data_IF_784179370939
#
_entry.id   IF_784179370939
#
_cell.length_a   1.000
_cell.length_b   1.000
_cell.length_c   1.000
_cell.angle_alpha   90.00
_cell.angle_beta   90.00
_cell.angle_gamma   90.00
#
_symmetry.space_group_name_H-M   'P 1'
#
loop_
_entity.id
_entity.type
_entity.pdbx_description
1 polymer ?
#
# COMPACT_ATOMS: atom_id res chain seq x y z
N UNK A 1 9.10 -10.41 34.07
CA UNK A 1 7.89 -10.43 35.16
C UNK A 1 6.78 -11.72 35.45
N UNK A 2 6.52 -11.67 36.28
CA UNK A 2 5.83 -13.19 36.26
C UNK A 2 4.16 -12.56 36.47
N UNK A 3 3.43 -13.44 35.91
CA UNK A 3 1.74 -12.77 35.73
C UNK A 3 0.78 -13.28 36.20
N UNK A 4 0.09 -12.93 36.65
CA UNK A 4 -1.43 -14.12 37.03
C UNK A 4 -2.84 -13.16 36.43
N UNK A 5 -3.80 -13.36 36.01
CA UNK A 5 -4.92 -13.11 35.46
C UNK A 5 -5.70 -13.97 36.33
N UNK A 6 -6.48 -12.97 37.21
CA UNK A 6 -7.64 -13.79 38.03
C UNK A 6 -8.71 -12.88 37.89
N UNK A 7 -9.90 -13.25 37.19
CA UNK A 7 -11.46 -12.45 37.09
C UNK A 7 -11.76 -12.79 38.21
N UNK A 8 -12.24 -11.48 38.45
CA UNK A 8 -13.70 -11.19 40.09
C UNK A 8 -15.10 -11.32 39.21
N UNK A 9 -15.56 -12.17 38.65
CA UNK A 9 -16.65 -11.75 38.16
C UNK A 9 -17.85 -11.13 38.50
N UNK A 10 -18.01 -11.30 39.85
CA UNK A 10 -19.50 -10.08 41.00
C UNK A 10 -19.20 -8.95 41.07
N UNK A 11 -17.49 -9.06 40.46
CA UNK A 11 -17.20 -7.25 40.14
C UNK A 11 -17.34 -6.51 38.40
N UNK A 12 -17.39 -7.63 37.76
CA UNK A 12 -17.05 -7.26 36.32
C UNK A 12 -15.43 -6.68 36.44
N UNK A 13 -14.84 -7.44 37.28
CA UNK A 13 -13.98 -7.01 37.03
C UNK A 13 -12.08 -7.83 36.43
N UNK A 14 -11.49 -7.63 36.10
CA UNK A 14 -10.03 -8.41 35.67
C UNK A 14 -9.04 -8.00 36.36
N UNK A 15 -8.24 -8.72 37.60
CA UNK A 15 -7.30 -8.14 37.80
C UNK A 15 -6.00 -9.10 37.42
N UNK A 16 -4.98 -8.03 37.06
CA UNK A 16 -3.99 -8.37 36.42
C UNK A 16 -2.88 -8.63 37.46
N UNK A 17 -2.27 -9.44 38.07
CA UNK A 17 -1.18 -9.47 38.90
C UNK A 17 -0.09 -9.61 38.76
N UNK A 18 0.90 -8.35 38.43
CA UNK A 18 2.39 -8.69 38.08
C UNK A 18 3.35 -8.91 39.55
N UNK A 19 4.06 -9.43 39.27
CA UNK A 19 5.49 -9.83 39.91
C UNK A 19 6.37 -9.70 39.33
N UNK A 20 7.89 -9.35 40.62
CA UNK A 20 8.91 -8.54 40.19
C UNK A 20 9.34 -7.68 38.91
N UNK A 21 8.33 -6.98 38.46
CA UNK A 21 8.42 -6.21 37.62
C UNK A 21 8.96 -4.38 37.80
N UNK A 22 9.49 -4.16 36.30
CA UNK A 22 9.85 -2.49 35.97
C UNK A 22 8.75 -2.06 35.33
N UNK A 23 7.98 -0.42 35.93
CA UNK A 23 7.32 0.13 35.27
C UNK A 23 8.10 1.41 34.66
N UNK A 24 7.66 1.25 33.73
CA UNK A 24 9.01 2.41 32.65
C UNK A 24 7.61 3.51 32.36
N UNK A 25 8.08 4.90 33.28
CA UNK A 25 6.82 6.22 32.64
C UNK A 25 7.50 7.11 32.05
N UNK A 26 7.22 7.80 31.10
CA UNK A 26 7.52 9.59 30.80
C UNK A 26 7.06 10.34 31.85
N UNK A 27 7.72 10.99 32.66
CA UNK A 27 7.04 12.29 33.27
C UNK A 27 6.71 13.10 32.34
N UNK A 28 7.58 13.19 31.07
CA UNK A 28 7.61 14.62 30.54
C UNK A 28 8.47 14.02 28.85
N UNK A 29 8.45 14.90 27.98
CA UNK A 29 8.20 14.26 26.86
C UNK A 29 10.20 14.55 26.61
N UNK A 30 10.75 14.44 27.72
CA UNK A 30 12.57 14.23 28.01
C UNK A 30 12.81 13.17 29.29
N UNK A 31 11.91 13.41 30.16
CA UNK A 31 12.54 12.57 31.34
C UNK A 31 11.61 11.39 31.47
N UNK A 32 12.70 10.22 31.99
CA UNK A 32 12.07 8.85 32.33
C UNK A 32 12.33 8.32 32.99
N UNK A 33 11.63 7.96 33.61
CA UNK A 33 11.48 7.06 35.03
C UNK A 33 11.64 5.48 35.15
N UNK A 34 12.10 4.87 35.57
CA UNK A 34 11.88 3.35 36.43
C UNK A 34 11.64 3.38 37.62
N UNK A 35 10.51 2.45 37.81
CA UNK A 35 9.87 2.25 39.25
C UNK A 35 10.02 0.58 39.24
N UNK A 36 10.80 -0.01 39.97
CA UNK A 36 10.69 -1.26 40.28
C UNK A 36 10.00 -1.66 41.51
N UNK A 37 8.49 -2.63 41.23
CA UNK A 37 7.49 -3.33 41.96
C UNK A 37 7.93 -4.81 41.92
N UNK A 38 8.20 -5.39 43.19
CA UNK A 38 7.72 -6.28 43.63
C UNK A 38 6.15 -7.56 43.43
N UNK A 39 5.34 -6.22 43.79
CA UNK A 39 3.63 -6.52 43.46
C UNK A 39 3.43 -5.83 42.40
N UNK A 40 2.48 -5.46 41.61
CA UNK A 40 1.67 -4.39 40.88
C UNK A 40 0.23 -5.51 40.77
N UNK A 41 -1.00 -4.71 41.28
CA UNK A 41 -2.24 -4.95 40.68
C UNK A 41 -2.74 -4.00 39.14
N UNK A 42 -3.32 -4.37 38.94
CA UNK A 42 -3.87 -4.01 37.45
C UNK A 42 -5.82 -4.19 37.58
N UNK A 43 -6.66 -3.34 37.84
CA UNK A 43 -7.78 -3.75 37.72
C UNK A 43 -8.36 -3.10 36.63
N UNK A 44 -9.20 -4.01 35.69
CA UNK A 44 -9.28 -3.44 34.15
C UNK A 44 -11.02 -4.31 34.70
N UNK A 45 -11.71 -2.76 34.54
CA UNK A 45 -13.36 -3.12 34.15
C UNK A 45 -13.31 -3.98 33.04
N UNK A 46 -14.18 -5.37 33.30
CA UNK A 46 -14.51 -5.85 31.78
C UNK A 46 -15.38 -5.42 31.69
N UNK A 47 -16.17 -4.78 30.27
CA UNK A 47 -17.23 -4.57 30.00
C UNK A 47 -17.69 -5.23 29.48
N UNK A 48 -19.05 -5.74 29.48
CA UNK A 48 -19.43 -7.17 28.72
C UNK A 48 -20.58 -6.70 28.12
N UNK A 49 -20.62 -5.37 27.57
CA UNK A 49 -21.54 -4.77 26.42
C UNK A 49 -20.80 -5.47 25.07
N UNK A 50 -21.04 -5.88 24.35
CA UNK A 50 -20.17 -6.13 22.78
C UNK A 50 -19.99 -4.54 21.90
N UNK A 51 -19.88 -3.88 23.02
CA UNK A 51 -19.55 -2.64 21.90
C UNK A 51 -18.52 -2.88 20.80
N UNK A 52 -18.70 -2.92 19.52
CA UNK A 52 -17.39 -2.87 18.39
C UNK A 52 -17.17 -1.50 18.38
N UNK A 53 -15.52 -1.90 19.06
CA UNK A 53 -14.26 -0.66 19.34
C UNK A 53 -13.90 -0.74 17.77
N UNK A 54 -14.31 0.11 17.15
CA UNK A 54 -13.72 1.02 16.14
C UNK A 54 -12.60 1.28 16.69
N UNK A 55 -11.10 0.05 15.92
CA UNK A 55 -9.62 0.58 16.16
C UNK A 55 -9.44 2.34 15.05
N UNK A 56 -9.62 3.17 16.11
CA UNK A 56 -9.34 4.54 15.68
C UNK A 56 -8.37 4.77 14.61
N UNK A 57 -7.38 4.31 14.76
CA UNK A 57 -6.06 3.91 14.04
C UNK A 57 -5.48 2.68 13.18
N UNK A 58 -6.86 2.75 12.19
CA UNK A 58 -6.48 1.62 10.90
C UNK A 58 -5.40 2.07 9.90
N UNK A 59 -4.47 1.43 9.73
CA UNK A 59 -3.67 1.56 8.78
C UNK A 59 -3.71 1.70 7.25
N UNK A 60 -3.26 2.74 6.37
CA UNK A 60 -4.15 2.69 5.20
C UNK A 60 -4.45 1.59 4.52
N UNK A 61 -3.35 0.87 4.39
CA UNK A 61 -3.87 -0.73 4.11
C UNK A 61 -4.46 -1.57 4.73
N UNK A 62 -5.18 -0.97 5.68
CA UNK A 62 -6.49 -2.35 6.59
C UNK A 62 -7.86 -1.57 6.22
N UNK A 63 -7.36 -0.27 5.65
CA UNK A 63 -9.28 0.37 5.86
C UNK A 63 -9.73 -0.41 4.10
N UNK A 64 -10.75 -0.40 4.21
CA UNK A 64 -12.32 -0.85 3.36
C UNK A 64 -12.05 -0.21 1.76
N UNK A 65 -12.50 -0.52 0.90
CA UNK A 65 -12.94 0.74 -0.18
C UNK A 65 -13.64 1.48 0.22
N UNK A 66 -14.47 1.82 0.79
CA UNK A 66 -15.79 2.85 1.11
C UNK A 66 -15.11 3.64 2.59
N UNK A 67 -13.96 2.99 3.88
CA UNK A 67 -13.24 3.99 4.50
C UNK A 67 -11.92 4.91 3.29
N UNK A 68 -11.24 4.13 2.05
CA UNK A 68 -10.67 4.95 1.53
C UNK A 68 -11.46 6.19 0.59
N UNK A 69 -12.54 6.05 0.58
CA UNK A 69 -13.17 6.85 -0.31
C UNK A 69 -13.78 8.18 0.48
N UNK A 70 -13.91 7.32 1.66
CA UNK A 70 -14.67 8.46 2.80
C UNK A 70 -13.06 9.42 3.08
N UNK A 71 -12.27 9.00 3.35
CA UNK A 71 -10.92 9.60 3.94
C UNK A 71 -10.38 10.57 2.44
N UNK A 72 -10.56 9.94 1.07
CA UNK A 72 -10.09 10.33 0.02
C UNK A 72 -10.86 11.68 -0.17
N UNK A 73 -12.21 11.47 0.11
CA UNK A 73 -13.35 13.11 0.16
C UNK A 73 -12.96 14.17 1.33
N UNK A 74 -12.69 13.42 2.46
CA UNK A 74 -12.59 14.04 3.79
C UNK A 74 -11.18 14.83 3.61
N UNK A 75 -9.92 14.54 2.99
CA UNK A 75 -8.78 15.05 2.21
C UNK A 75 -8.43 16.00 1.34
N UNK A 76 -9.50 15.54 0.22
CA UNK A 76 -10.28 16.87 -0.48
C UNK A 76 -10.62 17.81 -0.38
N UNK A 77 -12.05 17.97 0.64
CA UNK A 77 -12.71 18.65 1.41
C UNK A 77 -11.22 19.42 2.32
N UNK A 78 -10.39 19.48 3.09
CA UNK A 78 -9.78 20.02 3.97
C UNK A 78 -8.52 20.46 2.85
N UNK A 79 -8.01 20.11 1.67
CA UNK A 79 -7.19 20.79 0.61
C UNK A 79 -8.07 21.61 0.55
N UNK A 80 -9.25 21.49 -0.17
CA UNK A 80 -10.30 22.92 -0.38
C UNK A 80 -10.22 23.94 0.42
N UNK A 81 -10.71 23.60 2.08
CA UNK A 81 -10.66 24.50 2.72
C UNK A 81 -9.17 25.53 2.85
N UNK A 82 -8.14 24.98 2.57
CA UNK A 82 -6.58 25.34 3.15
C UNK A 82 -7.03 26.15 2.25
N UNK A 83 -6.86 26.10 0.86
CA UNK A 83 -6.89 26.75 -0.21
C UNK A 83 -7.81 27.86 -0.31
N UNK A 84 -8.99 28.14 0.22
CA UNK A 84 -10.08 29.10 0.33
C UNK A 84 -9.42 30.13 1.52
N UNK A 85 -8.46 29.49 2.33
CA UNK A 85 -8.18 30.07 3.62
C UNK A 85 -6.95 31.08 3.48
N UNK A 86 -5.94 30.01 2.42
CA UNK A 86 -4.66 30.99 1.52
C UNK A 86 -5.19 32.21 0.52
N UNK A 87 -6.39 32.36 -0.11
CA UNK A 87 -7.03 32.68 -1.05
C UNK A 87 -7.40 34.22 -0.25
N UNK A 88 -8.09 33.85 0.90
CA UNK A 88 -8.71 34.87 1.86
C UNK A 88 -7.44 35.95 2.48
N UNK A 89 -6.60 35.21 3.14
CA UNK A 89 -5.14 35.78 3.88
C UNK A 89 -4.57 36.95 2.49
N UNK A 90 -4.78 35.78 1.29
CA UNK A 90 -4.11 36.86 0.43
C UNK A 90 -4.67 38.41 -0.53
N UNK A 91 -5.95 38.02 -0.18
CA UNK A 91 -6.86 39.50 -0.34
C UNK A 91 -6.42 40.18 0.48
N UNK A 92 -6.59 39.97 1.93
CA UNK A 92 -5.94 40.40 3.42
C UNK A 92 -4.79 41.33 3.05
N UNK A 93 -3.58 40.47 2.61
CA UNK A 93 -2.85 41.44 2.45
C UNK A 93 -2.05 41.92 1.38
N UNK A 94 -3.18 42.07 0.23
CA UNK A 94 -2.59 42.95 -0.76
C UNK A 94 -3.52 44.36 -0.28
N UNK A 95 -4.83 44.24 0.24
CA UNK A 95 -5.52 45.72 1.32
C UNK A 95 -4.62 46.13 2.37
N UNK A 96 -3.96 45.37 2.85
CA UNK A 96 -3.07 45.90 4.39
C UNK A 96 -1.66 46.59 3.01
N UNK A 97 -1.20 45.95 2.24
CA UNK A 97 -0.36 46.42 1.33
C UNK A 97 -0.14 48.08 0.88
N UNK A 98 -1.88 47.98 0.31
CA UNK A 98 -2.47 49.09 -0.73
C UNK A 98 -2.63 50.14 0.38
N UNK A 99 -2.70 49.87 1.68
CA UNK A 99 -3.14 50.71 2.99
C UNK A 99 -1.94 51.59 3.21
N UNK A 100 -0.30 51.12 2.92
CA UNK A 100 1.10 51.51 3.15
C UNK A 100 1.72 50.57 4.47
N UNK A 101 1.06 49.28 5.07
CA UNK A 101 1.67 48.67 5.96
C UNK A 101 2.24 47.59 5.50
N UNK A 102 3.50 47.94 5.06
CA UNK A 102 4.87 46.99 4.64
C UNK A 102 5.13 45.80 5.45
N UNK A 103 5.18 45.63 6.41
CA UNK A 103 5.63 44.92 7.58
C UNK A 103 4.35 43.68 8.27
N UNK A 104 3.04 43.95 7.39
CA UNK A 104 2.53 42.69 7.44
C UNK A 104 2.58 41.86 6.29
N UNK A 105 3.48 41.99 5.53
CA UNK A 105 3.47 41.44 4.52
C UNK A 105 4.16 39.71 4.45
N UNK A 106 5.55 40.13 5.07
CA UNK A 106 6.13 39.04 5.55
C UNK A 106 5.60 38.43 6.56
N UNK A 107 5.17 38.89 7.29
CA UNK A 107 4.13 37.65 8.52
C UNK A 107 3.04 37.11 7.90
N UNK A 108 2.35 37.85 6.72
CA UNK A 108 1.50 36.98 6.26
C UNK A 108 1.86 35.87 4.82
N UNK A 109 3.05 36.09 4.22
CA UNK A 109 3.78 35.30 3.54
C UNK A 109 3.98 34.17 4.21
N UNK A 110 5.07 34.42 5.67
CA UNK A 110 5.02 32.70 6.42
C UNK A 110 4.17 32.19 6.72
N UNK A 111 2.74 32.68 7.15
CA UNK A 111 1.82 31.90 7.30
C UNK A 111 1.20 31.09 5.90
N UNK A 112 1.23 31.79 4.83
CA UNK A 112 0.75 31.14 3.09
C UNK A 112 1.83 30.01 3.32
N UNK A 113 3.01 30.24 3.48
CA UNK A 113 3.78 28.79 2.97
C UNK A 113 4.01 27.79 4.19
N UNK A 114 3.67 28.29 5.10
CA UNK A 114 3.40 26.77 6.34
C UNK A 114 1.65 26.37 5.98
N UNK A 115 1.04 27.22 5.48
CA UNK A 115 -0.25 26.29 5.19
C UNK A 115 0.09 25.67 3.82
N UNK A 116 0.82 26.25 2.65
CA UNK A 116 1.10 25.44 1.33
C UNK A 116 1.85 24.20 1.76
N UNK A 117 2.81 24.14 2.80
CA UNK A 117 3.91 22.89 3.20
C UNK A 117 2.44 21.89 3.88
N UNK A 118 1.98 21.98 4.66
CA UNK A 118 0.69 21.51 4.91
C UNK A 118 -0.48 20.99 3.77
N UNK A 119 -0.58 21.74 2.79
CA UNK A 119 -1.06 21.42 1.65
C UNK A 119 -0.59 19.77 0.90
N UNK A 120 0.67 20.41 0.96
CA UNK A 120 1.35 19.63 -0.09
C UNK A 120 1.63 17.91 1.00
N UNK A 121 1.63 18.23 1.98
CA UNK A 121 1.50 16.89 3.01
C UNK A 121 0.18 16.30 2.86
N UNK A 122 -1.04 16.85 2.87
CA UNK A 122 -2.06 16.48 2.69
C UNK A 122 -2.28 16.13 1.10
N UNK A 123 -1.76 16.51 0.60
CA UNK A 123 -2.04 15.99 -0.95
C UNK A 123 -1.20 14.53 -0.95
N UNK A 124 0.32 14.60 -0.10
CA UNK A 124 0.60 13.32 -0.21
C UNK A 124 0.05 12.21 -0.05
N UNK A 125 -0.55 12.38 1.31
CA UNK A 125 -1.53 11.31 1.73
C UNK A 125 -3.09 11.05 1.47
N UNK A 126 -3.54 12.10 0.60
CA UNK A 126 -4.25 11.65 -0.66
C UNK A 126 -3.93 10.93 -1.89
N UNK A 127 -3.41 11.32 -2.12
CA UNK A 127 -2.21 10.34 -3.37
C UNK A 127 -1.93 8.78 -2.55
N UNK A 128 -1.81 8.77 -1.51
CA UNK A 128 -1.39 7.32 -1.19
C UNK A 128 -2.85 6.74 -0.83
N UNK A 129 -4.20 7.38 -0.62
CA UNK A 129 -4.95 6.44 -0.26
C UNK A 129 -5.84 6.27 -1.90
N UNK A 130 -5.53 6.97 -2.77
CA UNK A 130 -5.74 6.69 -4.39
C UNK A 130 -5.06 5.62 -4.56
N UNK A 131 -3.58 5.79 -4.40
CA UNK A 131 -2.50 4.13 -4.65
C UNK A 131 -2.96 3.07 -4.24
N UNK A 132 -3.64 3.07 -2.72
CA UNK A 132 -4.23 2.15 -2.26
C UNK A 132 -5.39 1.44 -2.94
N UNK A 133 -6.28 2.70 -3.31
CA UNK A 133 -7.69 2.10 -4.17
C UNK A 133 -7.23 1.50 -5.07
N UNK A 134 -6.86 2.17 -5.99
CA UNK A 134 -6.38 1.48 -7.63
C UNK A 134 -5.56 0.13 -7.24
N UNK A 135 -4.65 -0.18 -6.26
CA UNK A 135 -4.24 -1.28 -6.53
C UNK A 135 -5.21 -2.66 -6.01
N UNK A 136 -5.91 -2.36 -5.04
CA UNK A 136 -7.33 -3.29 -4.56
C UNK A 136 -7.73 -3.61 -5.92
N UNK A 137 -8.71 -2.66 -6.81
CA UNK A 137 -8.82 -2.91 -7.43
C UNK A 137 -8.07 -3.74 -9.34
N UNK A 138 -6.79 -3.06 -9.49
CA UNK A 138 -5.67 -3.65 -10.02
C UNK A 138 -5.38 -5.44 -9.89
N UNK A 139 -5.16 -5.12 -8.42
CA UNK A 139 -5.12 -6.73 -8.00
C UNK A 139 -6.34 -7.42 -8.30
N UNK A 140 -7.33 -7.31 -7.96
CA UNK A 140 -8.65 -7.97 -8.53
C UNK A 140 -8.57 -8.41 -10.32
N UNK A 141 -8.20 -7.41 -10.90
CA UNK A 141 -8.00 -7.51 -12.33
C UNK A 141 -6.83 -8.37 -12.92
N UNK A 142 -6.38 -8.54 -12.41
CA UNK A 142 -4.79 -9.53 -12.09
C UNK A 142 -5.29 -11.13 -12.38
N UNK A 143 -5.70 -11.66 -11.43
CA UNK A 143 -6.61 -12.86 -11.57
C UNK A 143 -7.12 -13.04 -12.60
N UNK A 144 -8.30 -11.96 -13.52
CA UNK A 144 -8.86 -12.10 -14.99
C UNK A 144 -7.15 -12.62 -15.61
N UNK A 145 -6.27 -11.88 -15.90
CA UNK A 145 -4.95 -12.02 -16.84
C UNK A 145 -4.54 -12.81 -16.48
N UNK A 146 -4.29 -13.50 -15.35
CA UNK A 146 -3.74 -14.72 -15.03
C UNK A 146 -4.16 -15.86 -15.50
N UNK A 147 -5.38 -16.07 -15.41
CA UNK A 147 -6.20 -17.21 -15.90
C UNK A 147 -6.02 -16.86 -17.88
N UNK A 148 -6.47 -15.77 -18.23
CA UNK A 148 -5.71 -15.23 -19.61
C UNK A 148 -4.36 -15.58 -20.02
N UNK A 149 -3.51 -15.93 -19.67
CA UNK A 149 -2.37 -16.47 -19.44
C UNK A 149 -1.89 -17.47 -19.20
N UNK A 150 -2.56 -17.84 -18.29
CA UNK A 150 -2.63 -19.40 -17.65
C UNK A 150 -3.39 -20.62 -18.77
N UNK A 151 -4.30 -20.13 -19.25
CA UNK A 151 -4.71 -21.01 -20.69
C UNK A 151 -4.13 -21.64 -21.69
N UNK A 152 -3.51 -20.41 -22.49
CA UNK A 152 -2.37 -21.04 -23.20
C UNK A 152 -1.06 -21.53 -22.63
N UNK A 153 -0.64 -21.17 -21.56
CA UNK A 153 0.70 -21.38 -21.00
C UNK A 153 0.82 -23.21 -20.92
N UNK A 154 -0.78 -23.27 -19.76
CA UNK A 154 -1.15 -25.15 -19.72
C UNK A 154 -1.21 -25.65 -21.02
N UNK A 155 -1.79 -25.38 -21.92
CA UNK A 155 -1.95 -25.62 -23.34
C UNK A 155 -0.27 -26.20 -23.86
N UNK A 156 0.29 -25.21 -23.78
CA UNK A 156 2.10 -25.60 -24.63
C UNK A 156 2.70 -26.30 -23.89
N UNK A 157 2.59 -26.35 -22.85
CA UNK A 157 3.18 -27.61 -21.54
C UNK A 157 2.37 -28.39 -21.35
N UNK A 158 1.85 -29.22 -22.52
CA UNK A 158 0.95 -30.42 -22.52
C UNK A 158 1.79 -31.77 -21.83
N UNK A 159 3.08 -31.40 -21.26
CA UNK A 159 3.36 -32.73 -20.47
C UNK A 159 4.30 -31.88 -18.97
N UNK A 160 3.27 -32.22 -18.22
CA UNK A 160 2.95 -31.12 -17.13
C UNK A 160 4.66 -31.66 -16.36
N UNK A 161 5.47 -31.39 -16.04
CA UNK A 161 6.88 -30.92 -15.72
C UNK A 161 6.90 -29.89 -14.69
N UNK A 162 7.87 -29.94 -13.89
CA UNK A 162 8.51 -28.64 -13.19
C UNK A 162 8.26 -27.55 -13.86
N UNK A 163 8.42 -27.35 -15.13
CA UNK A 163 8.55 -26.26 -15.76
C UNK A 163 7.40 -25.39 -16.06
N UNK A 164 6.11 -25.54 -16.02
CA UNK A 164 4.44 -25.02 -16.03
C UNK A 164 4.67 -24.18 -14.14
N UNK A 165 5.10 -25.49 -13.19
CA UNK A 165 5.09 -24.46 -11.93
C UNK A 165 5.90 -23.57 -12.04
N UNK A 166 7.41 -23.67 -12.45
CA UNK A 166 8.72 -22.50 -12.36
C UNK A 166 8.21 -21.14 -13.62
N UNK A 167 7.49 -21.59 -14.81
CA UNK A 167 6.73 -20.39 -15.14
C UNK A 167 5.82 -19.35 -14.37
N UNK A 168 5.09 -20.47 -13.96
CA UNK A 168 4.32 -19.87 -13.00
C UNK A 168 4.40 -18.91 -12.00
N UNK A 169 5.70 -19.40 -10.85
CA UNK A 169 6.42 -18.40 -9.91
C UNK A 169 7.06 -17.28 -10.33
N UNK A 170 7.39 -17.54 -11.96
CA UNK A 170 8.22 -16.40 -12.23
C UNK A 170 7.16 -15.48 -12.51
N UNK A 171 5.84 -15.65 -13.25
CA UNK A 171 4.74 -14.31 -13.93
C UNK A 171 4.88 -13.95 -12.57
N UNK A 172 3.98 -14.41 -11.47
CA UNK A 172 3.55 -13.98 -10.22
C UNK A 172 4.63 -13.29 -9.53
N UNK A 173 6.06 -13.63 -9.58
CA UNK A 173 7.37 -12.57 -8.81
C UNK A 173 7.49 -11.55 -9.97
N UNK A 174 7.06 -11.74 -11.30
CA UNK A 174 7.41 -9.99 -12.24
C UNK A 174 6.33 -9.24 -12.08
N UNK A 175 5.18 -10.12 -11.64
CA UNK A 175 3.74 -9.39 -11.28
C UNK A 175 3.97 -8.43 -9.96
N UNK A 176 4.43 -9.22 -8.98
CA UNK A 176 4.39 -8.57 -7.64
C UNK A 176 5.94 -7.48 -7.78
N UNK A 177 6.69 -7.89 -8.21
CA UNK A 177 8.09 -6.77 -8.58
C UNK A 177 7.36 -5.32 -9.39
N UNK A 178 6.71 -5.79 -10.54
CA UNK A 178 5.80 -4.27 -11.06
C UNK A 178 5.10 -3.77 -10.30
N UNK A 179 4.49 -4.26 -9.38
CA UNK A 179 3.22 -3.60 -8.19
C UNK A 179 4.47 -3.02 -7.32
N UNK A 180 5.18 -3.42 -6.65
CA UNK A 180 6.14 -3.18 -6.01
C UNK A 180 6.95 -1.57 -6.33
N UNK A 181 7.29 -1.90 -7.75
CA UNK A 181 8.00 -0.59 -8.20
C UNK A 181 7.26 0.40 -8.30
N UNK A 182 5.73 0.11 -9.11
CA UNK A 182 4.64 1.46 -9.24
C UNK A 182 4.57 1.96 -7.75
N UNK A 183 4.00 1.34 -6.73
CA UNK A 183 4.04 1.76 -5.91
C UNK A 183 4.91 2.68 -5.09
N UNK A 184 6.24 2.86 -5.33
CA UNK A 184 7.55 3.36 -4.96
C UNK A 184 7.07 4.81 -6.18
N UNK A 185 7.45 4.03 -7.09
CA UNK A 185 7.07 5.13 -8.36
C UNK A 185 5.83 6.51 -8.08
N UNK A 186 5.12 5.91 -7.86
CA UNK A 186 3.87 6.97 -7.31
C UNK A 186 3.47 7.66 -6.11
N UNK A 187 4.53 6.60 -4.83
CA UNK A 187 4.87 7.73 -3.76
C UNK A 187 5.53 8.78 -4.05
N UNK A 188 7.30 8.16 -4.38
CA UNK A 188 8.01 9.14 -4.43
C UNK A 188 8.53 10.26 -5.26
N UNK A 189 7.93 10.00 -7.19
CA UNK A 189 8.01 10.41 -7.80
C UNK A 189 7.01 11.31 -8.69
N UNK A 190 5.88 11.44 -7.80
CA UNK A 190 4.85 11.97 -8.52
C UNK A 190 3.84 11.69 -9.71
N UNK A 191 4.01 10.27 -9.83
CA UNK A 191 3.63 9.54 -10.95
C UNK A 191 2.40 9.60 -10.36
N UNK A 192 1.48 9.67 -12.40
CA UNK A 192 -0.02 9.34 -11.32
C UNK A 192 -0.17 8.13 -10.89
N UNK A 193 -0.85 7.92 -9.87
CA UNK A 193 -1.22 6.81 -8.86
C UNK A 193 -1.95 5.77 -10.01
N UNK A 194 -2.72 6.24 -10.89
CA UNK A 194 -3.92 5.33 -11.51
C UNK A 194 -3.05 4.70 -12.37
N UNK A 195 -2.34 5.35 -13.33
CA UNK A 195 -1.34 4.41 -14.30
C UNK A 195 0.11 3.77 -13.44
N UNK A 196 0.57 3.87 -12.69
CA UNK A 196 1.42 3.43 -11.34
C UNK A 196 0.82 2.02 -10.97
N UNK A 197 -0.56 1.88 -11.13
CA UNK A 197 -1.14 0.65 -10.18
C UNK A 197 -2.00 -0.44 -11.90
N UNK A 198 -2.05 0.31 -12.92
CA UNK A 198 -2.62 -0.23 -13.78
C UNK A 198 -1.30 -0.98 -15.13
N UNK A 199 -0.11 -0.43 -15.15
CA UNK A 199 0.77 -0.42 -15.80
C UNK A 199 1.12 -2.23 -15.40
N UNK A 200 1.48 -2.92 -14.54
CA UNK A 200 1.69 -3.96 -14.29
C UNK A 200 0.56 -4.88 -14.98
N UNK A 201 -0.38 -4.69 -15.18
CA UNK A 201 -1.70 -5.35 -15.69
C UNK A 201 -2.17 -5.21 -16.98
N UNK A 202 -1.51 -4.11 -17.64
CA UNK A 202 -1.47 -3.65 -19.05
C UNK A 202 -0.41 -4.58 -20.03
N UNK A 203 0.68 -4.71 -18.99
CA UNK A 203 2.02 -5.16 -19.17
C UNK A 203 1.51 -6.64 -19.23
N UNK A 204 1.00 -7.40 -18.49
CA UNK A 204 0.88 -8.60 -18.22
C UNK A 204 -0.24 -9.41 -19.26
N UNK A 205 -1.25 -8.45 -19.90
CA UNK A 205 -2.32 -8.26 -20.13
C UNK A 205 -1.70 -8.63 -21.71
N UNK A 206 -0.93 -7.79 -22.67
CA UNK A 206 -0.58 -7.52 -23.60
C UNK A 206 0.93 -8.88 -23.94
N UNK A 207 1.42 -9.16 -22.77
CA UNK A 207 1.97 -10.57 -22.99
C UNK A 207 1.21 -11.84 -23.10
N UNK A 208 -0.17 -11.74 -22.05
CA UNK A 208 -1.04 -12.99 -21.81
C UNK A 208 -1.96 -12.73 -23.74
N UNK A 209 -2.07 -11.67 -23.89
CA UNK A 209 -2.59 -11.90 -25.56
C UNK A 209 -1.71 -12.46 -26.48
N UNK A 210 0.23 -11.97 -26.17
CA UNK A 210 0.99 -12.18 -27.20
C UNK A 210 0.72 -14.04 -27.27
N UNK A 211 0.71 -14.48 -25.94
CA UNK A 211 0.78 -16.18 -25.60
C UNK A 211 -0.37 -16.78 -26.42
N UNK A 212 -2.01 -16.03 -26.54
CA UNK A 212 -3.06 -16.63 -26.64
C UNK A 212 -2.89 -16.64 -28.13
N UNK A 213 -2.56 -15.85 -29.00
CA UNK A 213 -2.57 -15.60 -30.66
C UNK A 213 -1.57 -16.70 -30.77
N UNK A 214 -0.12 -16.68 -30.41
CA UNK A 214 0.56 -17.85 -30.41
C UNK A 214 0.28 -19.45 -30.52
N UNK A 215 -0.91 -19.51 -29.40
CA UNK A 215 -1.35 -21.02 -28.96
C UNK A 215 -2.09 -20.83 -30.13
N UNK A 216 -3.21 -20.07 -30.56
CA UNK A 216 -3.97 -20.42 -31.40
C UNK A 216 -3.53 -20.57 -33.01
N UNK A 217 -2.14 -20.20 -33.14
CA UNK A 217 -1.65 -20.25 -34.65
C UNK A 217 -1.18 -21.67 -34.79
N UNK A 218 -0.76 -22.12 -33.67
CA UNK A 218 -0.32 -23.84 -33.62
C UNK A 218 -1.42 -24.73 -33.91
N UNK A 219 -3.01 -24.15 -33.56
CA UNK A 219 -3.87 -25.29 -33.55
C UNK A 219 -4.67 -24.87 -35.00
N UNK A 220 -4.55 -23.76 -36.19
CA UNK A 220 -4.19 -24.15 -37.34
C UNK A 220 -4.36 -25.55 -37.79
N UNK A 221 -4.81 -26.04 -39.00
CA UNK A 221 -4.91 -27.57 -39.82
C UNK A 221 -4.04 -27.51 -40.74
N UNK A 222 -3.76 -26.21 -40.96
CA UNK A 222 -2.02 -25.98 -41.69
C UNK A 222 -1.27 -25.88 -41.33
N UNK A 223 -0.36 -27.27 -41.46
CA UNK A 223 1.00 -27.32 -40.92
C UNK A 223 1.86 -26.60 -40.94
N UNK A 224 2.54 -26.21 -39.70
CA UNK A 224 3.96 -25.17 -39.64
C UNK A 224 4.73 -26.13 -38.32
N UNK A 225 5.79 -27.24 -38.69
CA UNK A 225 6.39 -27.94 -38.21
C UNK A 225 7.61 -26.92 -37.59
N UNK A 226 7.30 -25.76 -37.35
CA UNK A 226 8.36 -24.77 -36.90
C UNK A 226 7.80 -23.60 -35.88
N UNK A 227 8.03 -23.62 -34.60
CA UNK A 227 8.56 -22.63 -33.93
C UNK A 227 9.29 -22.69 -32.21
N UNK A 228 9.59 -23.80 -31.84
CA UNK A 228 9.79 -24.28 -30.40
C UNK A 228 11.34 -23.12 -30.61
N UNK A 229 11.77 -22.81 -31.78
CA UNK A 229 13.75 -22.34 -31.66
C UNK A 229 13.45 -21.23 -30.88
N UNK A 230 12.65 -20.26 -30.67
CA UNK A 230 13.06 -18.66 -30.31
C UNK A 230 12.83 -18.90 -29.03
N UNK A 231 11.97 -19.50 -28.47
CA UNK A 231 12.02 -20.12 -26.64
C UNK A 231 13.21 -20.86 -26.59
N UNK A 232 13.05 -22.07 -27.33
CA UNK A 232 14.50 -23.16 -26.79
C UNK A 232 15.74 -22.62 -27.03
N UNK A 233 15.86 -21.07 -27.75
CA UNK A 233 17.19 -20.63 -27.83
C UNK A 233 17.14 -19.42 -26.64
N UNK A 234 16.48 -18.88 -26.25
CA UNK A 234 16.10 -18.02 -25.46
C UNK A 234 16.74 -18.72 -23.76
N UNK A 235 15.50 -20.19 -23.98
CA UNK A 235 15.90 -20.78 -22.60
C UNK A 235 17.45 -21.80 -22.38
N UNK A 236 17.78 -22.00 -24.00
CA UNK A 236 19.19 -22.60 -23.84
C UNK A 236 19.81 -21.66 -23.39
N UNK A 237 19.80 -20.05 -23.92
CA UNK A 237 20.64 -19.07 -23.52
C UNK A 237 20.59 -18.45 -21.92
N UNK A 238 19.38 -18.95 -21.42
CA UNK A 238 19.10 -18.58 -19.69
C UNK A 238 19.49 -19.72 -19.07
N UNK A 239 19.72 -21.19 -19.46
CA UNK A 239 19.73 -21.95 -18.50
C UNK A 239 20.77 -23.05 -19.27
N UNK A 240 21.62 -23.07 -20.26
CA UNK A 240 22.26 -23.91 -20.61
C UNK A 240 23.42 -23.78 -20.53
N UNK A 241 23.91 -23.33 -19.86
CA UNK A 241 25.76 -23.34 -19.38
C UNK A 241 26.14 -23.83 -18.06
N UNK A 242 25.83 -25.43 -18.32
CA UNK A 242 26.32 -26.18 -17.06
C UNK A 242 26.05 -27.57 -17.70
N UNK A 243 26.42 -28.27 -18.80
CA UNK A 243 27.51 -29.44 -18.64
C UNK A 243 28.24 -29.56 -20.33
N UNK A 244 29.67 -29.11 -19.93
CA UNK A 244 30.59 -29.44 -20.88
C UNK A 244 31.96 -29.13 -20.07
N UNK A 245 32.20 -29.85 -19.38
CA UNK A 245 33.79 -30.68 -19.21
C UNK A 245 33.88 -31.76 -18.56
N UNK A 246 33.62 -33.12 -19.50
CA UNK A 246 33.80 -34.08 -18.87
C UNK A 246 35.26 -34.19 -20.75
#
# INVERSE_FOLDING_TARGET
>A
PRGALIPLEEENILKFVLYDGELHQLIDKVKYQKTKFVKQTINMTMDTDLVRKERKHRNQRELDVKGLLTKIDETKKEINNLREEIATMGNEAVDQFVKGNVGHLDAVRFRIEQKLNTIKGKERKLSRYIIELNKKFSLAFACIIFVLIGAPIGYLFKRGGIAGILVGILLFSSYYILVLAGEEFADRRGFSPFWAMWLPNIIHCTIGLYFFFVAEYERSPFKARTQTSVFRKMWQSIFGKSRAKD
#
